data_IF_685437941138
#
_entry.id   IF_685437941138
#
_cell.length_a   1.000
_cell.length_b   1.000
_cell.length_c   1.000
_cell.angle_alpha   90.00
_cell.angle_beta   90.00
_cell.angle_gamma   90.00
#
_symmetry.space_group_name_H-M   'P 1'
#
loop_
_entity.id
_entity.type
_entity.pdbx_description
1 polymer ?
#
# COMPACT_ATOMS: atom_id res chain seq x y z
N UNK A 1 3.61 16.17 9.08
CA UNK A 1 4.05 14.69 8.04
C UNK A 1 5.45 14.88 8.31
N UNK A 2 6.37 15.83 7.79
CA UNK A 2 7.72 15.34 7.96
C UNK A 2 8.08 15.56 9.32
N UNK A 3 8.14 16.28 10.02
CA UNK A 3 8.38 16.29 11.36
C UNK A 3 7.80 14.67 11.89
N UNK A 4 6.83 14.71 12.17
CA UNK A 4 6.21 13.01 12.62
C UNK A 4 7.07 11.94 12.40
N UNK A 5 7.57 12.09 10.71
CA UNK A 5 8.33 11.30 10.50
C UNK A 5 9.45 10.66 10.98
N UNK A 6 10.26 12.58 10.82
CA UNK A 6 11.50 12.42 11.65
C UNK A 6 11.66 11.77 13.01
N UNK A 7 10.55 12.37 13.54
CA UNK A 7 10.11 12.03 15.22
C UNK A 7 10.24 10.06 15.20
N UNK A 8 9.77 9.30 14.20
CA UNK A 8 9.36 8.07 13.84
C UNK A 8 10.35 6.84 14.01
N UNK A 9 11.62 7.85 13.33
CA UNK A 9 12.96 6.91 13.01
C UNK A 9 13.44 6.48 14.41
N UNK A 10 13.87 7.75 15.28
CA UNK A 10 14.23 7.07 16.43
C UNK A 10 13.60 6.24 17.29
N UNK A 11 12.57 5.96 17.64
CA UNK A 11 12.20 4.72 18.62
C UNK A 11 12.43 3.73 17.57
N UNK A 12 11.76 3.56 16.27
CA UNK A 12 11.93 2.23 15.73
C UNK A 12 13.01 1.89 14.94
N UNK A 13 14.28 2.51 14.64
CA UNK A 13 15.48 2.67 15.10
C UNK A 13 16.14 1.97 15.93
N UNK A 14 15.93 2.39 17.20
CA UNK A 14 15.86 1.68 18.73
C UNK A 14 15.63 0.53 18.73
N UNK A 15 13.83 0.01 17.91
CA UNK A 15 13.35 -1.32 18.19
C UNK A 15 14.05 -2.41 17.22
N UNK A 16 14.51 -1.44 15.79
CA UNK A 16 15.15 -2.88 15.15
C UNK A 16 16.35 -3.03 15.62
N UNK A 17 17.16 -2.43 16.10
CA UNK A 17 18.83 -2.22 16.87
C UNK A 17 18.28 -3.27 17.79
N UNK A 18 17.23 -3.44 18.78
CA UNK A 18 17.05 -3.85 20.09
C UNK A 18 16.78 -5.30 19.73
N UNK A 19 16.23 -5.75 18.48
CA UNK A 19 15.71 -6.95 18.40
C UNK A 19 16.56 -7.80 17.41
N UNK A 20 17.94 -7.19 16.64
CA UNK A 20 18.34 -8.02 15.97
C UNK A 20 19.99 -7.87 16.98
N UNK A 21 20.59 -6.91 17.96
CA UNK A 21 21.90 -6.96 18.19
C UNK A 21 21.70 -7.44 19.72
N UNK A 22 20.49 -7.33 20.44
CA UNK A 22 21.07 -7.46 21.82
C UNK A 22 21.94 -6.28 23.04
N UNK A 23 21.80 -5.16 21.92
CA UNK A 23 23.04 -3.77 22.38
C UNK A 23 22.58 -3.26 23.30
N UNK A 24 20.80 -2.81 23.10
CA UNK A 24 19.65 -2.34 23.41
C UNK A 24 18.67 -2.92 24.21
N UNK A 25 18.78 -2.72 25.37
CA UNK A 25 17.70 -2.91 26.13
C UNK A 25 15.74 -2.88 24.74
N UNK A 26 15.01 -3.37 25.00
CA UNK A 26 13.87 -3.88 24.44
C UNK A 26 13.29 -2.23 25.21
N UNK A 27 13.00 -1.03 24.97
CA UNK A 27 12.30 -0.19 26.17
C UNK A 27 10.66 0.12 25.59
N UNK A 28 9.55 -0.57 26.68
CA UNK A 28 8.26 -0.45 26.32
C UNK A 28 7.97 1.16 25.58
N UNK A 29 8.52 2.10 25.87
CA UNK A 29 7.92 2.98 25.70
C UNK A 29 8.19 3.85 23.77
N UNK A 30 9.52 2.70 23.58
CA UNK A 30 9.63 3.26 22.21
C UNK A 30 8.80 2.64 21.58
N UNK A 31 8.10 0.95 21.47
CA UNK A 31 7.10 0.86 21.00
C UNK A 31 6.00 1.47 21.17
N UNK A 32 5.26 2.16 22.55
CA UNK A 32 3.97 2.97 22.59
C UNK A 32 4.21 3.95 21.67
N UNK A 33 5.69 4.75 21.89
CA UNK A 33 5.68 6.20 21.15
C UNK A 33 5.54 6.23 19.34
N UNK A 34 6.12 4.99 19.00
CA UNK A 34 6.24 4.54 17.38
C UNK A 34 4.64 4.39 17.29
N UNK A 35 3.65 3.57 17.97
CA UNK A 35 2.37 3.67 17.93
C UNK A 35 1.57 4.57 17.71
N UNK A 36 1.62 5.65 19.01
CA UNK A 36 0.78 6.83 18.76
C UNK A 36 1.18 7.48 17.39
N UNK A 37 2.44 8.33 17.34
CA UNK A 37 3.29 8.68 16.32
C UNK A 37 2.63 8.54 15.24
N UNK A 38 2.75 7.07 14.93
CA UNK A 38 1.99 6.25 13.16
C UNK A 38 0.89 6.54 13.52
N UNK A 39 -0.38 6.64 14.68
CA UNK A 39 -1.79 6.99 14.43
C UNK A 39 -2.07 8.09 13.88
N UNK A 40 -1.11 9.11 14.39
CA UNK A 40 -0.95 10.63 14.20
C UNK A 40 -0.98 10.74 12.65
N UNK A 41 0.04 9.99 12.15
CA UNK A 41 0.99 10.30 10.60
C UNK A 41 -0.34 9.72 9.82
N UNK A 42 -0.89 8.31 9.85
CA UNK A 42 -2.22 7.93 9.14
C UNK A 42 -3.16 9.08 9.39
N UNK A 43 -3.80 9.75 10.22
CA UNK A 43 -4.83 10.30 10.63
C UNK A 43 -4.71 11.91 9.81
N UNK A 44 -3.39 12.23 10.03
CA UNK A 44 -2.98 13.60 8.96
C UNK A 44 -2.59 13.25 7.37
N UNK A 45 -2.36 11.79 7.52
CA UNK A 45 -2.23 11.36 5.95
C UNK A 45 -3.48 11.20 4.79
N UNK A 46 -4.35 10.68 5.58
CA UNK A 46 -5.79 10.76 5.10
C UNK A 46 -6.61 11.39 4.94
N UNK A 47 -6.41 12.73 5.98
CA UNK A 47 -6.66 14.08 5.68
C UNK A 47 -5.85 14.97 4.55
N UNK A 48 -5.13 14.77 4.18
CA UNK A 48 -4.33 15.49 3.56
C UNK A 48 -4.83 14.84 2.15
N UNK A 49 -4.99 13.27 1.88
CA UNK A 49 -5.47 12.32 1.17
C UNK A 49 -6.76 12.68 0.22
N UNK A 50 -7.22 12.91 1.44
CA UNK A 50 -8.80 13.46 1.13
C UNK A 50 -8.70 14.77 0.60
N UNK A 51 -8.24 16.46 1.29
CA UNK A 51 -8.42 17.07 0.85
C UNK A 51 -7.53 17.52 -0.90
N UNK A 52 -6.64 16.98 -1.27
CA UNK A 52 -5.95 16.45 -2.53
C UNK A 52 -6.74 16.15 -3.42
N UNK A 53 -7.26 15.05 -3.35
CA UNK A 53 -8.93 14.49 -4.39
C UNK A 53 -7.73 13.22 -4.71
N UNK A 54 -6.98 12.74 -4.04
CA UNK A 54 -5.88 11.53 -4.07
C UNK A 54 -6.59 10.41 -3.65
N UNK A 55 -7.40 10.12 -3.65
CA UNK A 55 -8.17 8.75 -2.93
C UNK A 55 -8.48 7.76 -4.32
N UNK A 56 -8.16 6.81 -3.99
CA UNK A 56 -8.76 5.57 -5.68
C UNK A 56 -10.22 5.95 -5.31
N UNK A 57 -10.89 6.47 -6.01
CA UNK A 57 -12.40 6.67 -6.63
C UNK A 57 -12.05 5.34 -7.90
N UNK A 58 -13.05 4.05 -7.77
CA UNK A 58 -13.39 3.33 -8.49
C UNK A 58 -14.48 3.66 -9.83
N UNK A 59 -13.85 4.30 -11.20
CA UNK A 59 -14.89 4.82 -11.74
C UNK A 59 -15.19 3.48 -12.48
N UNK A 60 -16.53 3.02 -12.26
CA UNK A 60 -17.16 2.10 -13.03
C UNK A 60 -18.28 2.53 -14.11
N UNK A 61 -18.52 3.67 -14.00
CA UNK A 61 -19.69 4.47 -14.99
C UNK A 61 -18.43 4.96 -16.46
N UNK A 62 -19.24 4.89 -17.34
CA UNK A 62 -18.53 6.02 -18.57
C UNK A 62 -18.49 7.57 -18.05
N UNK A 63 -17.74 8.52 -18.16
CA UNK A 63 -18.14 10.18 -17.67
C UNK A 63 -20.07 10.45 -18.37
N UNK A 64 -20.62 10.45 -17.03
CA UNK A 64 -21.64 10.97 -16.96
C UNK A 64 -22.18 12.09 -17.15
N UNK A 65 -23.15 12.81 -17.24
CA UNK A 65 -23.01 14.55 -17.75
C UNK A 65 -22.76 15.12 -16.54
N UNK A 66 -22.09 16.43 -17.07
CA UNK A 66 -21.07 17.00 -15.91
C UNK A 66 -22.13 17.23 -14.71
N UNK A 67 -23.41 17.57 -14.47
CA UNK A 67 -24.50 17.92 -13.31
C UNK A 67 -24.42 16.06 -12.88
N UNK A 68 -24.74 15.35 -13.51
CA UNK A 68 -24.59 13.94 -12.63
C UNK A 68 -23.50 13.52 -11.55
N UNK A 69 -22.34 13.59 -12.57
CA UNK A 69 -20.86 13.41 -11.49
C UNK A 69 -21.09 14.30 -10.76
N UNK A 70 -21.31 15.25 -10.81
CA UNK A 70 -21.45 17.05 -9.40
C UNK A 70 -22.09 16.33 -8.37
N UNK A 71 -23.10 15.53 -8.90
CA UNK A 71 -24.20 15.34 -7.74
C UNK A 71 -23.47 14.46 -7.37
N UNK A 72 -23.60 12.73 -7.76
CA UNK A 72 -22.89 11.78 -8.05
C UNK A 72 -21.61 12.03 -6.33
N UNK A 73 -20.78 13.31 -6.85
CA UNK A 73 -19.71 13.55 -5.86
C UNK A 73 -20.21 14.27 -4.50
N UNK A 74 -21.36 15.00 -4.23
CA UNK A 74 -21.71 15.76 -3.55
C UNK A 74 -22.26 14.96 -2.23
N UNK A 75 -23.13 13.85 -3.22
CA UNK A 75 -23.89 12.78 -2.42
C UNK A 75 -22.62 11.92 -1.98
N UNK A 76 -21.99 11.49 -2.30
CA UNK A 76 -20.65 10.53 -1.95
C UNK A 76 -19.60 11.44 -0.61
N UNK A 77 -19.58 13.16 -1.03
CA UNK A 77 -19.15 13.74 0.14
C UNK A 77 -19.84 13.78 1.67
N UNK A 78 -21.30 13.77 1.09
CA UNK A 78 -22.31 13.55 1.89
C UNK A 78 -22.07 12.26 2.91
N UNK A 79 -22.26 11.37 2.50
CA UNK A 79 -21.85 9.85 2.84
C UNK A 79 -20.91 9.97 3.74
N UNK A 80 -19.54 10.37 3.64
CA UNK A 80 -18.52 10.35 4.35
C UNK A 80 -18.58 11.46 5.21
N UNK A 81 -19.25 12.30 5.50
CA UNK A 81 -18.90 13.64 6.38
C UNK A 81 -20.06 12.90 7.28
N UNK A 82 -21.13 12.40 7.26
CA UNK A 82 -22.04 11.66 8.31
C UNK A 82 -21.34 10.62 8.90
N UNK A 83 -20.52 9.47 8.08
CA UNK A 83 -19.51 8.30 8.31
C UNK A 83 -18.46 9.13 9.86
N UNK A 84 -17.74 10.57 8.82
CA UNK A 84 -16.88 11.16 9.50
C UNK A 84 -17.80 11.65 11.10
N UNK A 85 -18.56 11.60 11.15
CA UNK A 85 -19.60 12.38 12.20
C UNK A 85 -19.96 11.64 13.42
N UNK A 86 -20.09 10.14 12.86
CA UNK A 86 -20.22 8.95 13.29
C UNK A 86 -19.04 8.79 14.18
N UNK A 87 -18.26 8.83 13.35
CA UNK A 87 -16.41 7.98 14.40
C UNK A 87 -16.46 8.99 14.88
N UNK A 88 -16.38 10.08 15.10
CA UNK A 88 -16.49 11.73 16.12
C UNK A 88 -17.01 11.47 17.32
N UNK A 89 -18.26 11.20 17.33
CA UNK A 89 -19.32 10.97 17.75
C UNK A 89 -19.38 9.40 19.19
N UNK A 90 -18.61 8.46 17.82
CA UNK A 90 -18.61 6.96 19.31
C UNK A 90 -16.90 7.30 19.26
N UNK A 91 -15.95 7.98 18.71
CA UNK A 91 -14.64 7.92 19.38
C UNK A 91 -14.73 9.00 20.50
N UNK A 92 -15.68 10.10 20.48
CA UNK A 92 -15.70 11.11 21.89
C UNK A 92 -15.88 9.64 23.16
N UNK A 93 -17.11 9.29 22.81
CA UNK A 93 -18.08 8.83 23.97
C UNK A 93 -16.80 6.81 23.82
N UNK A 94 -16.06 6.67 23.40
CA UNK A 94 -15.05 5.40 23.66
C UNK A 94 -13.92 6.42 24.33
N UNK A 95 -13.04 7.68 24.44
CA UNK A 95 -12.34 8.58 25.05
C UNK A 95 -13.10 8.13 26.13
N UNK A 96 -14.71 8.68 26.23
CA UNK A 96 -15.14 8.68 27.83
C UNK A 96 -15.30 7.38 28.25
N UNK A 97 -15.78 6.47 27.54
CA UNK A 97 -16.03 5.09 27.87
C UNK A 97 -14.50 4.07 28.65
N UNK A 98 -13.36 4.49 28.12
CA UNK A 98 -11.73 3.97 28.15
C UNK A 98 -11.62 5.33 29.47
N UNK A 99 -12.26 6.24 29.80
CA UNK A 99 -11.71 7.29 30.79
C UNK A 99 -12.42 6.37 32.18
N UNK A 100 -13.35 5.64 32.18
CA UNK A 100 -14.62 4.83 33.02
C UNK A 100 -14.26 3.36 33.25
N UNK A 101 -13.43 2.74 32.32
CA UNK A 101 -12.65 1.33 32.61
C UNK A 101 -11.56 1.15 34.18
N UNK A 102 -12.28 -0.37 34.78
CA UNK A 102 -11.28 -0.73 35.35
C UNK A 102 -11.01 -1.88 35.02
N UNK A 103 -9.60 -2.15 35.09
CA UNK A 103 -8.57 -2.94 35.45
C UNK A 103 -8.86 -4.12 35.26
N UNK A 104 -8.21 -5.21 34.79
CA UNK A 104 -8.02 -6.47 34.92
C UNK A 104 -7.66 -7.09 36.08
N UNK A 105 -6.57 -6.08 37.13
CA UNK A 105 -6.58 -6.53 38.10
C UNK A 105 -7.64 -5.99 39.72
N UNK A 106 -8.62 -5.15 39.41
CA UNK A 106 -9.72 -4.41 40.15
C UNK A 106 -10.82 -5.05 40.33
N UNK A 107 -11.71 -6.18 39.89
CA UNK A 107 -12.46 -6.88 40.14
C UNK A 107 -14.26 -6.41 40.03
N UNK A 108 -14.35 -5.67 39.23
CA UNK A 108 -15.41 -5.15 39.53
C UNK A 108 -16.31 -4.48 37.91
N UNK A 109 -17.95 -4.83 37.87
CA UNK A 109 -18.26 -5.78 36.60
C UNK A 109 -18.93 -5.28 35.25
N UNK A 110 -18.57 -6.07 34.58
CA UNK A 110 -19.60 -6.04 33.32
C UNK A 110 -20.81 -6.93 33.27
N UNK A 111 -21.76 -6.72 32.73
CA UNK A 111 -22.81 -7.63 33.36
C UNK A 111 -23.59 -8.21 31.64
N UNK A 112 -23.66 -9.58 31.60
CA UNK A 112 -24.47 -10.34 31.07
C UNK A 112 -24.30 -9.99 28.95
N UNK A 113 -25.03 -11.45 28.22
CA UNK A 113 -24.14 -12.66 28.25
C UNK A 113 -24.27 -12.84 26.66
N UNK A 114 -23.55 -13.41 26.33
CA UNK A 114 -23.31 -14.40 24.59
C UNK A 114 -24.20 -15.58 24.83
N UNK A 115 -24.98 -15.36 23.98
CA UNK A 115 -26.18 -16.73 23.62
C UNK A 115 -26.89 -16.03 22.49
N UNK A 116 -26.83 -15.83 21.18
CA UNK A 116 -27.58 -15.98 20.04
C UNK A 116 -27.03 -15.05 18.85
N UNK A 117 -26.41 -15.98 17.89
CA UNK A 117 -26.00 -15.51 16.21
C UNK A 117 -27.31 -15.20 15.62
N UNK A 118 -27.34 -13.55 15.62
CA UNK A 118 -28.20 -13.25 14.88
C UNK A 118 -28.36 -13.36 13.17
N UNK A 119 -27.29 -13.31 12.93
CA UNK A 119 -26.86 -13.93 11.39
C UNK A 119 -26.22 -15.22 10.84
N UNK A 120 -26.77 -16.04 10.02
CA UNK A 120 -25.62 -16.92 9.26
C UNK A 120 -24.37 -16.74 8.56
N UNK A 121 -22.97 -17.19 8.47
CA UNK A 121 -22.03 -16.27 7.96
C UNK A 121 -22.83 -16.12 6.57
N UNK A 122 -23.53 -16.66 5.91
CA UNK A 122 -23.24 -16.47 4.47
C UNK A 122 -24.01 -15.19 4.09
N UNK A 123 -25.06 -15.14 4.91
CA UNK A 123 -26.23 -13.74 5.11
C UNK A 123 -25.01 -12.07 6.07
N UNK A 124 -24.28 -12.39 6.85
CA UNK A 124 -23.38 -11.87 6.78
C UNK A 124 -22.21 -11.38 5.79
N UNK A 125 -21.95 -12.63 4.98
CA UNK A 125 -21.22 -11.83 3.88
C UNK A 125 -21.50 -11.34 2.61
N UNK A 126 -22.96 -11.30 2.45
CA UNK A 126 -23.87 -10.77 1.45
C UNK A 126 -24.02 -9.58 1.75
N UNK A 127 -24.06 -9.23 3.11
CA UNK A 127 -24.14 -8.11 3.91
C UNK A 127 -23.22 -7.07 3.55
N UNK A 128 -21.95 -7.49 4.20
CA UNK A 128 -20.40 -6.85 4.09
C UNK A 128 -20.36 -6.61 2.65
N UNK A 129 -20.12 -7.54 1.83
CA UNK A 129 -19.93 -7.91 0.30
C UNK A 129 -20.88 -6.50 -0.24
N UNK A 130 -22.26 -6.77 0.17
CA UNK A 130 -23.26 -5.95 -0.50
C UNK A 130 -23.19 -4.35 -0.79
N UNK A 131 -23.02 -4.21 0.60
CA UNK A 131 -23.13 -2.54 1.20
C UNK A 131 -21.53 -2.29 0.79
N UNK A 132 -20.48 -3.02 0.64
CA UNK A 132 -19.17 -2.18 0.21
C UNK A 132 -19.15 -2.58 -1.50
N UNK A 133 -19.71 -2.77 -2.28
CA UNK A 133 -19.94 -2.91 -3.81
C UNK A 133 -21.04 -1.55 -3.89
N UNK A 134 -22.17 -1.58 -3.16
CA UNK A 134 -22.69 -0.91 -3.40
C UNK A 134 -22.47 0.78 -3.04
N UNK A 135 -21.67 1.04 -1.77
CA UNK A 135 -20.69 1.92 -2.01
C UNK A 135 -19.41 2.29 -2.90
N UNK A 136 -18.79 1.44 -3.34
CA UNK A 136 -17.94 1.72 -4.55
C UNK A 136 -18.77 1.96 -5.66
N UNK A 137 -20.30 1.29 -5.86
CA UNK A 137 -21.02 2.07 -7.09
C UNK A 137 -21.50 3.48 -6.78
N UNK A 138 -21.82 3.66 -5.45
CA UNK A 138 -22.04 5.05 -4.71
C UNK A 138 -20.95 6.07 -5.04
N UNK A 139 -19.27 5.89 -5.95
CA UNK A 139 -18.30 6.54 -5.80
C UNK A 139 -17.52 7.12 -4.54
N UNK A 140 -18.18 6.12 -3.60
CA UNK A 140 -17.57 6.37 -1.90
C UNK A 140 -15.95 5.81 -1.98
N UNK A 141 -15.19 6.64 -1.38
CA UNK A 141 -13.76 6.26 -1.15
C UNK A 141 -13.81 4.70 -1.09
N UNK A 142 -12.76 4.01 -1.39
CA UNK A 142 -12.55 2.64 -0.68
C UNK A 142 -12.64 2.55 0.80
N UNK A 143 -11.50 3.49 0.97
CA UNK A 143 -11.31 3.20 2.70
C UNK A 143 -12.66 3.14 3.34
N UNK A 144 -13.64 4.47 3.12
CA UNK A 144 -14.61 4.95 3.81
C UNK A 144 -15.86 3.49 2.99
N UNK A 145 -15.47 2.99 2.27
CA UNK A 145 -16.73 2.10 2.05
C UNK A 145 -16.42 0.91 2.65
N UNK A 146 -15.01 0.46 3.19
CA UNK A 146 -14.82 -1.15 3.85
C UNK A 146 -15.08 -0.45 5.14
N UNK A 147 -14.81 0.67 5.82
CA UNK A 147 -15.51 0.97 7.23
C UNK A 147 -16.66 1.03 7.47
N UNK A 148 -17.67 1.62 6.36
CA UNK A 148 -19.16 1.94 6.31
C UNK A 148 -20.02 0.46 5.88
N UNK A 149 -19.53 -0.71 5.24
CA UNK A 149 -19.60 -1.83 5.07
C UNK A 149 -19.79 -2.34 6.47
N UNK A 150 -18.93 -2.62 7.27
CA UNK A 150 -19.21 -3.13 8.92
C UNK A 150 -20.36 -2.84 10.03
N UNK A 151 -20.98 -1.26 9.48
CA UNK A 151 -21.87 -1.22 9.92
C UNK A 151 -23.37 -1.77 9.87
N UNK A 152 -23.58 -2.07 9.11
CA UNK A 152 -24.68 -3.25 8.89
C UNK A 152 -25.03 -4.35 9.92
N UNK A 153 -23.19 -5.28 10.07
CA UNK A 153 -23.81 -6.17 10.90
C UNK A 153 -23.81 -5.48 11.86
N UNK A 154 -23.13 -4.61 12.92
CA UNK A 154 -22.81 -3.94 14.06
C UNK A 154 -24.26 -3.72 14.19
N UNK A 155 -25.29 -3.44 13.46
CA UNK A 155 -26.43 -3.11 13.88
C UNK A 155 -27.26 -3.99 14.01
N UNK A 156 -27.35 -5.47 13.27
CA UNK A 156 -28.07 -6.53 12.98
C UNK A 156 -27.65 -7.45 14.36
N UNK A 157 -26.15 -7.80 14.31
CA UNK A 157 -26.24 -8.60 14.94
C UNK A 157 -25.60 -7.89 16.75
N UNK A 158 -26.44 -8.70 17.71
CA UNK A 158 -26.24 -7.99 19.28
C UNK A 158 -25.03 -8.74 19.87
N UNK A 159 -24.36 -9.52 19.21
CA UNK A 159 -22.86 -9.93 19.75
C UNK A 159 -21.77 -9.12 19.05
N UNK A 160 -21.83 -8.32 18.04
CA UNK A 160 -20.88 -7.11 18.01
C UNK A 160 -21.47 -6.14 18.57
N UNK A 161 -20.63 -5.58 19.81
CA UNK A 161 -20.61 -4.21 20.70
C UNK A 161 -20.14 -3.21 19.75
N UNK A 162 -20.55 -1.80 19.34
CA UNK A 162 -19.37 -0.92 19.06
C UNK A 162 -17.58 -1.33 20.09
N UNK A 163 -18.01 -1.61 21.10
CA UNK A 163 -16.95 -2.29 21.64
C UNK A 163 -15.45 -2.73 21.17
N UNK A 164 -16.21 -3.92 20.23
CA UNK A 164 -15.34 -5.03 19.68
C UNK A 164 -14.99 -4.51 18.46
N UNK A 165 -16.15 -3.51 18.02
CA UNK A 165 -15.05 -2.71 16.57
C UNK A 165 -13.95 -2.02 17.10
N UNK A 166 -14.17 -1.10 18.28
CA UNK A 166 -13.20 -0.48 18.82
C UNK A 166 -12.11 -0.99 19.15
N UNK A 167 -11.96 -2.35 19.54
CA UNK A 167 -11.06 -3.56 20.28
C UNK A 167 -10.42 -4.13 19.07
N UNK A 168 -10.46 -4.35 17.85
CA UNK A 168 -10.43 -4.86 16.72
C UNK A 168 -9.70 -3.88 16.21
N UNK A 169 -10.30 -3.02 16.15
CA UNK A 169 -9.70 -1.63 15.44
C UNK A 169 -8.25 -1.17 15.50
N UNK A 170 -8.64 -1.80 17.25
CA UNK A 170 -7.11 -0.78 18.20
C UNK A 170 -6.12 -1.85 18.21
N UNK A 171 -6.66 -3.09 17.87
CA UNK A 171 -5.41 -4.31 17.71
C UNK A 171 -5.24 -4.16 16.37
N UNK A 172 -5.55 -4.11 15.64
CA UNK A 172 -5.03 -3.79 14.14
C UNK A 172 -4.20 -2.76 14.26
N UNK A 173 -4.74 -1.56 14.62
CA UNK A 173 -3.62 -0.51 14.66
C UNK A 173 -2.76 -0.85 15.61
N UNK A 174 -2.42 -1.66 16.34
CA UNK A 174 -1.14 -2.01 17.43
C UNK A 174 -0.38 -3.07 16.65
N UNK A 175 -0.51 -3.28 14.86
CA UNK A 175 -0.16 -4.57 14.66
C UNK A 175 0.89 -4.00 14.11
N UNK A 176 2.30 -4.42 14.33
CA UNK A 176 3.64 -4.22 13.96
C UNK A 176 3.76 -4.09 12.70
N UNK A 177 3.28 -4.69 11.71
CA UNK A 177 2.83 -5.52 10.22
C UNK A 177 2.46 -3.45 9.72
N UNK A 178 1.49 -3.16 10.46
CA UNK A 178 1.37 -1.47 9.78
C UNK A 178 2.53 -0.51 9.55
N UNK A 179 3.36 -0.50 10.43
CA UNK A 179 4.27 0.33 10.87
C UNK A 179 5.20 0.07 9.38
N UNK A 180 5.43 -1.25 8.84
CA UNK A 180 6.46 -1.82 7.80
C UNK A 180 6.21 -0.60 6.55
N UNK A 181 4.50 -0.38 6.62
CA UNK A 181 4.41 1.00 5.08
C UNK A 181 4.58 1.79 5.30
N UNK A 182 4.93 2.68 6.16
CA UNK A 182 5.21 4.09 6.12
C UNK A 182 6.70 3.92 5.84
N UNK A 183 7.66 3.23 6.61
CA UNK A 183 9.26 2.84 6.35
C UNK A 183 9.42 2.27 4.87
N UNK A 184 8.93 1.53 4.29
CA UNK A 184 8.74 0.89 2.80
C UNK A 184 8.63 2.32 1.94
N UNK A 185 7.81 2.70 2.23
CA UNK A 185 7.47 4.92 1.51
C UNK A 185 8.59 5.05 1.79
N UNK A 186 8.85 5.36 3.05
CA UNK A 186 10.04 6.45 3.69
C UNK A 186 11.58 6.53 3.19
N UNK A 187 12.04 4.57 3.02
CA UNK A 187 12.68 4.13 2.24
C UNK A 187 13.11 4.39 0.36
N UNK A 188 12.10 3.91 0.43
CA UNK A 188 11.59 4.39 -1.53
C UNK A 188 11.69 5.98 -1.58
N UNK A 189 11.06 6.82 -0.80
CA UNK A 189 11.13 8.42 -1.14
C UNK A 189 12.60 8.46 -1.18
N UNK A 190 13.26 8.26 -0.28
CA UNK A 190 14.97 8.42 0.37
C UNK A 190 15.75 8.22 -0.68
N UNK A 191 15.46 6.36 -1.62
CA UNK A 191 16.19 6.05 -2.70
C UNK A 191 15.78 6.90 -3.74
N UNK A 192 15.09 7.26 -3.86
CA UNK A 192 15.11 8.12 -5.32
C UNK A 192 15.34 9.81 -4.75
N UNK A 193 15.02 10.09 -4.07
CA UNK A 193 15.93 11.41 -3.66
C UNK A 193 17.39 11.17 -3.61
N UNK A 194 18.25 10.24 -3.20
CA UNK A 194 19.19 9.88 -3.14
C UNK A 194 20.01 9.73 -4.25
N UNK A 195 19.46 9.64 -5.31
CA UNK A 195 19.77 9.42 -7.36
C UNK A 195 20.15 7.23 -7.32
N UNK A 196 19.43 7.14 -6.27
CA UNK A 196 19.48 5.73 -6.74
C UNK A 196 18.76 4.99 -8.07
N UNK A 197 17.52 5.68 -7.81
CA UNK A 197 16.96 5.31 -9.24
C UNK A 197 17.68 5.59 -10.46
N UNK A 198 18.68 6.95 -10.79
CA UNK A 198 19.06 6.59 -11.67
C UNK A 198 19.97 5.79 -11.91
N UNK A 199 21.20 5.47 -11.14
CA UNK A 199 21.89 4.09 -10.97
C UNK A 199 21.33 3.30 -11.43
N UNK A 200 19.94 2.52 -11.11
CA UNK A 200 19.04 1.64 -11.51
C UNK A 200 18.63 1.26 -12.42
N UNK A 201 18.34 2.59 -12.98
CA UNK A 201 17.80 2.96 -14.63
C UNK A 201 19.17 2.29 -15.39
N UNK A 202 20.59 3.28 -15.21
CA UNK A 202 21.08 3.36 -16.13
C UNK A 202 21.91 1.43 -15.90
N UNK A 203 22.03 0.66 -14.35
CA UNK A 203 22.11 -0.69 -14.52
C UNK A 203 21.18 -1.80 -15.85
N UNK A 204 19.84 -1.07 -15.59
CA UNK A 204 18.93 -1.52 -16.54
C UNK A 204 19.03 -1.76 -17.69
N UNK A 205 19.46 -0.09 -17.92
CA UNK A 205 20.03 -0.22 -19.45
C UNK A 205 20.90 -0.70 -19.97
N UNK A 206 22.47 -1.09 -19.26
CA UNK A 206 23.19 -1.78 -19.40
C UNK A 206 22.83 -3.40 -19.86
N UNK A 207 21.95 -4.26 -18.94
CA UNK A 207 21.45 -5.42 -19.12
C UNK A 207 20.37 -5.48 -20.35
N UNK A 208 19.27 -4.58 -20.57
CA UNK A 208 18.69 -4.76 -21.55
C UNK A 208 18.67 -3.61 -23.15
N UNK A 209 19.56 -3.01 -22.88
CA UNK A 209 19.42 -1.76 -23.88
C UNK A 209 19.59 -2.17 -24.97
N UNK A 210 20.18 -3.38 -25.46
CA UNK A 210 20.20 -3.62 -26.69
C UNK A 210 18.97 -4.80 -27.49
N UNK A 211 18.31 -4.75 -26.36
CA UNK A 211 16.90 -5.55 -26.95
C UNK A 211 15.77 -4.92 -27.76
N UNK A 212 14.90 -5.14 -28.63
CA UNK A 212 13.87 -4.23 -29.08
C UNK A 212 12.87 -3.84 -28.00
N UNK A 213 12.75 -2.51 -28.42
CA UNK A 213 11.96 -1.82 -27.31
C UNK A 213 12.44 -1.72 -26.26
N UNK A 214 14.13 -1.40 -25.64
CA UNK A 214 14.73 -1.05 -24.76
C UNK A 214 14.10 -0.45 -23.96
N UNK A 215 13.48 1.06 -24.04
CA UNK A 215 13.07 1.96 -22.86
C UNK A 215 11.50 1.06 -22.33
N UNK A 216 11.63 0.29 -22.99
CA UNK A 216 10.02 -0.54 -22.34
C UNK A 216 10.58 -1.62 -21.81
N UNK A 217 11.54 -2.47 -21.87
CA UNK A 217 12.29 -3.15 -21.18
C UNK A 217 13.06 -3.19 -20.05
N UNK A 218 13.86 -1.61 -20.37
CA UNK A 218 14.44 -1.41 -18.78
C UNK A 218 13.14 -0.95 -17.49
N UNK A 219 11.88 -0.07 -18.17
CA UNK A 219 10.69 -0.24 -17.42
C UNK A 219 10.27 -1.32 -16.73
N UNK A 220 10.25 -2.51 -17.18
CA UNK A 220 9.84 -3.54 -16.83
C UNK A 220 11.06 -4.23 -15.58
N UNK A 221 12.39 -4.05 -15.97
CA UNK A 221 13.06 -4.47 -15.24
C UNK A 221 13.16 -3.55 -14.03
N UNK A 222 13.65 -2.21 -13.98
CA UNK A 222 13.16 -1.40 -13.25
C UNK A 222 12.16 -1.91 -11.91
N UNK A 223 11.37 -1.42 -12.59
CA UNK A 223 9.89 -2.31 -12.06
C UNK A 223 10.45 -3.44 -11.18
N UNK A 224 11.35 -4.25 -11.73
CA UNK A 224 11.96 -5.36 -10.24
C UNK A 224 12.43 -5.45 -9.33
N UNK A 225 13.31 -4.41 -9.41
CA UNK A 225 14.78 -4.00 -9.03
C UNK A 225 13.61 -2.85 -7.54
N UNK A 226 12.50 -2.10 -8.56
CA UNK A 226 12.14 -1.05 -6.95
C UNK A 226 11.04 -1.85 -6.59
N UNK A 227 10.61 -3.07 -7.18
CA UNK A 227 9.89 -4.02 -6.23
C UNK A 227 10.27 -4.23 -4.86
N UNK A 228 11.69 -4.76 -4.99
CA UNK A 228 12.48 -5.26 -3.66
C UNK A 228 12.72 -3.89 -2.86
N UNK A 229 12.08 -2.70 -3.29
CA UNK A 229 12.72 -1.80 -2.37
C UNK A 229 11.25 -0.95 -1.91
N UNK A 230 10.19 -0.67 -2.68
CA UNK A 230 9.28 -0.09 -2.56
C UNK A 230 7.93 -0.77 -1.68
N UNK A 231 8.07 -2.27 -2.23
CA UNK A 231 6.92 -3.07 -1.86
C UNK A 231 5.33 -2.69 -2.41
N UNK A 232 5.42 -1.83 -2.95
CA UNK A 232 3.88 -0.86 -3.13
C UNK A 232 3.38 -0.33 -4.30
N UNK A 233 2.88 -1.27 -5.76
CA UNK A 233 2.46 -0.84 -6.77
C UNK A 233 1.89 0.50 -7.15
N UNK A 234 1.08 0.91 -5.83
CA UNK A 234 0.56 2.46 -6.43
C UNK A 234 1.56 3.53 -6.33
N UNK A 235 2.66 3.06 -5.04
CA UNK A 235 3.83 4.31 -5.61
C UNK A 235 4.71 4.33 -6.13
N UNK A 236 5.10 3.02 -6.49
CA UNK A 236 5.57 2.88 -7.64
C UNK A 236 5.21 3.46 -9.19
N UNK A 237 3.90 2.93 -9.55
CA UNK A 237 3.00 3.78 -10.44
C UNK A 237 3.19 5.03 -10.76
N UNK A 238 2.99 5.47 -9.21
CA UNK A 238 3.31 7.05 -9.06
C UNK A 238 4.40 7.89 -9.66
N UNK A 239 5.21 6.86 -9.01
CA UNK A 239 7.16 7.79 -9.25
C UNK A 239 7.62 7.20 -10.66
N UNK A 240 7.13 6.22 -11.43
CA UNK A 240 7.83 6.12 -12.54
C UNK A 240 6.95 6.45 -14.03
N UNK A 241 5.48 6.46 -13.62
CA UNK A 241 4.97 6.46 -14.68
C UNK A 241 5.11 8.18 -15.38
N UNK A 242 5.31 9.10 -14.80
CA UNK A 242 5.49 10.63 -15.63
C UNK A 242 7.16 10.36 -16.20
N UNK A 243 7.81 9.73 -15.61
CA UNK A 243 9.41 9.73 -15.97
C UNK A 243 9.41 8.78 -17.87
N UNK A 244 8.61 7.27 -17.31
CA UNK A 244 8.51 6.38 -18.58
C UNK A 244 7.71 6.75 -20.06
N UNK A 245 6.28 7.14 -19.35
CA UNK A 245 5.16 7.55 -20.65
C UNK A 245 5.73 8.43 -21.03
N UNK A 246 6.27 9.90 -20.44
CA UNK A 246 7.09 10.82 -21.20
C UNK A 246 7.80 10.66 -22.10
N UNK A 247 8.78 9.44 -21.68
CA UNK A 247 10.06 9.34 -22.51
C UNK A 247 9.60 8.44 -23.58
N UNK A 248 9.14 7.20 -23.09
CA UNK A 248 8.28 6.36 -24.43
C UNK A 248 7.50 7.31 -25.63
N UNK A 249 6.72 8.14 -25.30
CA UNK A 249 6.01 9.14 -26.18
C UNK A 249 7.07 9.64 -26.83
N UNK A 250 8.64 10.12 -26.14
CA UNK A 250 8.90 10.91 -26.70
C UNK A 250 10.01 10.21 -27.57
N UNK A 251 10.32 9.13 -27.70
CA UNK A 251 10.90 8.25 -28.32
C UNK A 251 10.05 7.57 -29.45
N UNK A 252 8.71 7.78 -29.30
CA UNK A 252 7.92 6.86 -30.68
C UNK A 252 7.21 6.27 -30.29
N UNK A 253 7.10 5.77 -29.07
CA UNK A 253 6.32 4.93 -28.41
C UNK A 253 4.81 5.05 -28.69
N UNK A 254 3.81 4.27 -28.65
CA UNK A 254 2.35 4.49 -28.53
C UNK A 254 2.05 4.65 -27.37
N UNK A 255 0.68 5.63 -27.35
CA UNK A 255 0.84 6.21 -25.90
C UNK A 255 -0.01 5.07 -24.59
N UNK A 256 -0.84 4.39 -25.40
CA UNK A 256 -1.78 3.32 -24.98
C UNK A 256 -0.56 2.36 -24.31
N UNK A 257 -0.17 1.99 -24.97
CA UNK A 257 1.08 0.70 -25.04
C UNK A 257 2.09 1.29 -23.87
N UNK A 258 2.70 2.93 -23.89
CA UNK A 258 3.40 2.91 -22.53
C UNK A 258 2.67 3.14 -21.43
N UNK A 259 1.02 3.69 -21.17
CA UNK A 259 0.74 3.66 -20.32
C UNK A 259 0.63 1.95 -19.80
N UNK A 260 -0.27 0.99 -20.72
CA UNK A 260 -0.47 -0.15 -20.06
C UNK A 260 1.09 -0.80 -19.62
N UNK A 261 2.36 -0.47 -20.28
CA UNK A 261 2.76 -1.53 -19.54
C UNK A 261 3.70 -1.22 -18.70
N UNK A 262 3.96 0.42 -18.31
CA UNK A 262 3.90 0.67 -17.10
C UNK A 262 3.19 0.24 -15.77
N UNK A 263 1.69 0.36 -16.01
CA UNK A 263 0.43 0.05 -15.12
C UNK A 263 0.84 -1.51 -14.54
N UNK A 264 0.86 -2.27 -15.69
CA UNK A 264 1.00 -3.76 -15.35
C UNK A 264 2.69 -4.15 -14.74
N UNK A 265 4.20 -3.27 -15.15
CA UNK A 265 5.02 -3.17 -14.59
C UNK A 265 4.83 -3.38 -13.21
N UNK A 266 4.17 -2.23 -12.98
CA UNK A 266 4.13 -1.65 -10.81
C UNK A 266 3.87 -2.65 -10.34
N UNK A 267 3.01 -3.67 -10.75
CA UNK A 267 2.03 -4.49 -9.64
C UNK A 267 3.10 -5.60 -9.60
N UNK A 268 4.61 -5.91 -10.03
CA UNK A 268 5.22 -6.01 -9.68
C UNK A 268 5.95 -6.54 -8.35
N UNK A 269 5.96 -5.20 -7.75
CA UNK A 269 5.91 -4.51 -6.50
C UNK A 269 5.13 -4.87 -5.14
N UNK A 270 4.08 -5.97 -5.80
CA UNK A 270 3.49 -6.56 -5.00
C UNK A 270 3.71 -7.92 -4.77
N UNK A 271 4.56 -8.57 -5.64
CA UNK A 271 4.81 -9.54 -5.72
C UNK A 271 6.28 -10.54 -5.70
N UNK A 272 7.51 -9.49 -6.33
CA UNK A 272 8.44 -9.76 -5.48
C UNK A 272 8.91 -9.01 -4.66
N UNK A 273 9.40 -9.62 -3.55
CA UNK A 273 9.66 -9.43 -2.09
C UNK A 273 10.81 -8.08 -2.29
N UNK A 274 10.84 -7.44 -1.01
CA UNK A 274 9.85 -7.31 -0.08
C UNK A 274 8.83 -6.16 -0.70
N UNK A 275 7.74 -7.28 -0.10
CA UNK A 275 5.68 -6.88 0.16
C UNK A 275 5.25 -6.18 0.93
N UNK A 276 4.57 -5.33 0.89
CA UNK A 276 3.98 -4.82 1.88
C UNK A 276 2.52 -5.73 2.51
N UNK A 277 1.93 -6.36 1.30
CA UNK A 277 0.66 -7.25 0.85
C UNK A 277 1.04 -8.33 1.79
N UNK A 278 2.07 -9.13 1.25
CA UNK A 278 2.85 -9.95 1.82
C UNK A 278 2.88 -10.15 3.36
N UNK A 279 3.51 -9.29 3.94
CA UNK A 279 3.64 -8.73 5.28
C UNK A 279 2.54 -8.62 6.32
N UNK A 280 1.37 -7.93 5.82
CA UNK A 280 -0.20 -7.78 5.75
C UNK A 280 -1.24 -9.71 6.09
N UNK A 281 -0.80 -10.13 4.91
CA UNK A 281 -1.09 -11.78 4.50
C UNK A 281 -0.85 -12.41 5.86
N UNK A 282 0.80 -12.20 6.07
CA UNK A 282 1.56 -13.07 7.14
C UNK A 282 0.94 -12.90 8.41
N UNK A 283 0.81 -12.02 8.41
CA UNK A 283 0.12 -11.36 9.96
C UNK A 283 -1.67 -11.85 10.10
N UNK A 284 -1.93 -11.53 9.04
CA UNK A 284 -3.68 -11.91 9.36
C UNK A 284 -3.87 -13.46 9.05
N UNK A 285 -2.75 -14.41 8.50
CA UNK A 285 -3.06 -15.77 8.33
C UNK A 285 -2.27 -16.24 9.15
N UNK A 286 -1.49 -15.21 10.01
CA UNK A 286 -0.55 -16.09 10.99
C UNK A 286 0.84 -17.28 10.12
N UNK A 287 0.94 -16.95 8.91
CA UNK A 287 2.20 -18.06 8.44
C UNK A 287 3.04 -17.02 8.37
N UNK A 288 4.12 -17.61 8.12
CA UNK A 288 5.77 -17.03 7.83
C UNK A 288 6.12 -15.91 6.53
N UNK A 289 6.21 -14.63 6.90
CA UNK A 289 6.60 -13.71 6.02
C UNK A 289 7.66 -14.08 5.25
N UNK A 290 8.61 -14.77 5.81
CA UNK A 290 9.81 -15.13 5.02
C UNK A 290 9.54 -16.28 4.17
N UNK A 291 8.99 -17.57 4.30
CA UNK A 291 8.09 -17.95 3.15
C UNK A 291 7.64 -17.57 2.27
N UNK A 292 6.36 -16.58 2.37
CA UNK A 292 5.85 -16.08 1.63
C UNK A 292 6.92 -15.19 1.02
N UNK A 293 7.75 -14.27 1.44
CA UNK A 293 8.60 -13.75 0.50
C UNK A 293 9.68 -15.15 -0.76
N UNK A 294 9.99 -16.07 0.20
CA UNK A 294 10.82 -16.47 -1.05
C UNK A 294 9.72 -17.26 -1.90
N UNK A 295 8.56 -17.53 -1.69
CA UNK A 295 7.41 -17.92 -2.62
C UNK A 295 6.71 -17.12 -3.25
N UNK A 296 7.25 -16.22 -3.25
CA UNK A 296 6.95 -14.42 -4.30
C UNK A 296 8.11 -14.80 -5.43
N UNK A 297 8.96 -14.92 -5.30
CA UNK A 297 10.28 -14.75 -6.07
C UNK A 297 10.41 -15.03 -7.50
N UNK A 298 10.19 -16.29 -7.47
CA UNK A 298 9.60 -17.09 -8.37
C UNK A 298 8.57 -16.76 -9.40
N UNK A 299 7.30 -16.41 -9.33
CA UNK A 299 6.13 -16.24 -9.55
C UNK A 299 6.05 -14.61 -10.60
N UNK A 300 7.00 -13.95 -9.38
CA UNK A 300 7.04 -12.76 -9.46
C UNK A 300 8.14 -12.13 -10.74
N UNK A 301 9.09 -13.09 -11.19
CA UNK A 301 10.45 -13.18 -12.16
C UNK A 301 9.55 -14.15 -13.18
N UNK A 302 8.63 -14.59 -13.24
CA UNK A 302 7.91 -15.30 -14.52
C UNK A 302 7.43 -14.26 -14.97
N UNK A 303 6.53 -13.49 -13.78
CA UNK A 303 5.79 -12.59 -14.44
C UNK A 303 6.38 -11.07 -15.40
N UNK A 304 7.82 -10.90 -14.53
CA UNK A 304 8.75 -9.94 -15.47
C UNK A 304 8.65 -10.57 -16.70
N UNK A 305 9.41 -11.67 -16.74
CA UNK A 305 10.06 -12.52 -18.30
C UNK A 305 8.62 -12.69 -19.06
N UNK A 306 7.51 -12.79 -18.44
CA UNK A 306 5.90 -13.08 -19.50
C UNK A 306 6.18 -11.37 -20.43
N UNK A 307 6.27 -10.29 -19.38
CA UNK A 307 6.01 -8.80 -19.42
C UNK A 307 7.67 -8.64 -20.39
N UNK A 308 8.19 -9.06 -20.41
CA UNK A 308 9.66 -8.67 -21.41
C UNK A 308 9.23 -9.16 -22.70
N UNK A 309 8.64 -10.48 -22.56
CA UNK A 309 8.80 -11.04 -23.74
C UNK A 309 7.47 -10.62 -24.41
N UNK A 310 6.57 -10.04 -23.91
CA UNK A 310 5.46 -9.06 -24.93
C UNK A 310 6.37 -8.04 -25.20
N UNK A 311 6.39 -7.44 -24.45
CA UNK A 311 7.40 -6.17 -25.20
C UNK A 311 8.29 -6.43 -25.83
N UNK A 312 9.15 -7.65 -26.49
CA UNK A 312 9.90 -8.04 -27.18
C UNK A 312 8.92 -8.16 -28.63
N UNK A 313 7.69 -8.64 -27.88
CA UNK A 313 7.18 -9.13 -29.32
C UNK A 313 6.35 -7.25 -30.11
N UNK A 314 6.09 -6.95 -28.84
CA UNK A 314 5.47 -5.61 -29.40
C UNK A 314 6.56 -4.48 -30.36
N UNK A 315 7.69 -4.38 -29.37
CA UNK A 315 8.65 -3.87 -30.17
C UNK A 315 9.53 -4.52 -31.49
N UNK A 316 8.89 -5.68 -31.99
CA UNK A 316 9.14 -6.14 -33.36
C UNK A 316 8.19 -6.23 -34.05
N UNK A 317 6.84 -5.75 -33.96
CA UNK A 317 5.25 -6.08 -34.45
C UNK A 317 5.72 -4.06 -35.09
N UNK A 318 6.15 -3.40 -34.18
CA UNK A 318 5.96 -1.78 -34.27
C UNK A 318 6.80 -0.86 -34.46
N UNK A 319 8.31 -2.01 -34.62
CA UNK A 319 9.56 -1.32 -34.92
C UNK A 319 10.27 -0.34 -33.57
N UNK A 320 9.68 -0.48 -32.71
CA UNK A 320 10.13 0.41 -31.52
C UNK A 320 12.23 0.73 -31.28
N UNK A 321 12.94 1.46 -30.70
CA UNK A 321 13.94 1.67 -31.41
C UNK A 321 15.08 1.07 -30.01
N UNK A 322 16.05 1.08 -30.31
CA UNK A 322 16.55 0.13 -29.73
C UNK A 322 18.03 1.00 -29.64
N UNK A 323 18.74 0.90 -28.16
CA UNK A 323 19.77 1.53 -27.56
C UNK A 323 21.18 1.09 -27.87
N UNK A 324 22.17 1.61 -27.99
CA UNK A 324 23.36 0.92 -28.43
C UNK A 324 23.84 -0.55 -27.03
N UNK A 325 24.17 -1.70 -27.43
CA UNK A 325 25.02 -2.46 -26.88
C UNK A 325 25.96 -1.72 -25.69
N UNK A 326 25.39 -2.10 -24.24
CA UNK A 326 26.51 -1.79 -23.76
C UNK A 326 28.00 -2.29 -23.71
N UNK A 327 28.88 -2.27 -22.57
CA UNK A 327 30.16 -2.86 -22.90
C UNK A 327 30.30 -3.69 -21.34
N UNK A 328 30.65 -4.76 -21.54
CA UNK A 328 30.98 -5.86 -20.29
C UNK A 328 31.42 -4.73 -19.47
N UNK A 329 32.41 -3.68 -19.62
CA UNK A 329 32.92 -3.20 -18.58
C UNK A 329 32.18 -1.80 -18.05
N UNK A 330 31.07 -1.56 -18.46
CA UNK A 330 30.26 -0.68 -18.50
C UNK A 330 29.24 -1.33 -17.23
N UNK A 331 28.40 -2.33 -17.64
CA UNK A 331 27.43 -3.51 -16.71
C UNK A 331 27.96 -3.57 -15.18
N UNK A 332 29.62 -4.11 -15.31
CA UNK A 332 30.08 -4.29 -14.00
C UNK A 332 30.44 -3.13 -13.22
N UNK A 333 30.22 -2.12 -13.73
CA UNK A 333 30.83 -0.88 -13.57
C UNK A 333 29.35 -0.64 -12.48
N UNK A 334 28.71 -0.54 -13.55
CA UNK A 334 26.42 -0.08 -12.90
C UNK A 334 26.52 -0.86 -12.24
N UNK A 335 26.89 -2.36 -12.58
CA UNK A 335 26.48 -3.15 -11.16
C UNK A 335 27.30 -2.93 -9.85
N UNK A 336 28.52 -3.01 -9.65
CA UNK A 336 29.00 -2.42 -8.77
C UNK A 336 28.54 -0.92 -7.76
N UNK A 337 28.55 0.13 -8.48
CA UNK A 337 27.92 1.17 -8.22
C UNK A 337 26.40 1.03 -7.55
N UNK A 338 25.17 0.07 -8.00
CA UNK A 338 24.03 -0.19 -7.51
C UNK A 338 24.13 -1.06 -6.80
N UNK A 339 25.22 -2.10 -6.13
CA UNK A 339 25.29 -2.91 -5.21
C UNK A 339 24.91 -2.22 -4.12
N UNK A 340 25.33 -1.29 -3.61
CA UNK A 340 24.56 -0.61 -2.21
C UNK A 340 22.93 -0.60 -2.62
N UNK A 341 22.58 -0.28 -3.56
CA UNK A 341 21.07 0.45 -3.84
C UNK A 341 20.26 -1.37 -3.92
N UNK A 342 20.67 -2.35 -4.26
CA UNK A 342 19.71 -3.58 -4.00
C UNK A 342 20.22 -4.45 -2.55
N UNK A 343 20.70 -3.79 -1.39
CA UNK A 343 21.50 -4.38 -0.08
C UNK A 343 20.81 -3.25 0.82
N UNK A 344 19.68 -2.71 0.06
CA UNK A 344 18.51 -2.21 1.24
C UNK A 344 17.28 -2.59 1.68
#
# INVERSE_FOLDING_TARGET
MVATVAILVVPVSLQIISRYTQLIPSYIWTEELSRFLFIWMVMLGAMVGIKEGTHFEVDIWPELSRRANAMLRIISNLFVLIFALVFVYWGIKFVEFGWYQESELAELPMGRPMTQAAMSPGTAALVLFGSFFILIALRVPVAFALGLACLPPLLFELRLSPMVLFNETFKSYNSFILLAVPFFLLTANLMNIGGITDRLVHLSRTMVGNWPGSLAQINVLLSVFFAGISGSSTADAASQSKIFIEAQTKEGYDLSFSIAITAVSAVLAVIIPPSILMIVWGGVLSVSIGALYLAGILPGLLIAGAQMATVHVYAKIYNYPVYPRATLREFFCSAAQSVPALMT
#
